data_IF_341554978415
#
_entry.id   IF_341554978415
#
_cell.length_a   1.000
_cell.length_b   1.000
_cell.length_c   1.000
_cell.angle_alpha   90.00
_cell.angle_beta   90.00
_cell.angle_gamma   90.00
#
_symmetry.space_group_name_H-M   'P 1'
#
loop_
_entity.id
_entity.type
_entity.pdbx_description
1 polymer ?
#
# COMPACT_ATOMS: atom_id res chain seq x y z
N UNK A 1 -4.91 -18.47 -9.81
CA UNK A 1 -5.64 -17.48 -9.26
C UNK A 1 -4.92 -17.70 -7.63
N UNK A 2 -3.57 -17.77 -7.74
CA UNK A 2 -3.05 -18.42 -6.26
C UNK A 2 -2.34 -17.90 -5.82
N UNK A 3 -0.94 -16.71 -6.79
CA UNK A 3 -0.10 -15.85 -6.10
C UNK A 3 -0.15 -15.32 -5.43
N UNK A 4 -1.10 -14.67 -4.74
CA UNK A 4 -1.32 -13.82 -3.06
C UNK A 4 -2.10 -14.47 -2.12
N UNK A 5 -2.46 -16.42 -2.30
CA UNK A 5 -3.31 -16.40 -1.61
C UNK A 5 -2.24 -17.53 -0.08
N UNK A 6 -1.28 -17.69 -0.68
CA UNK A 6 0.06 -18.25 0.30
C UNK A 6 0.57 -17.29 0.77
N UNK A 7 0.96 -17.55 2.02
CA UNK A 7 2.19 -15.98 2.58
C UNK A 7 3.52 -15.79 2.02
N UNK A 8 4.06 -17.73 2.13
CA UNK A 8 5.06 -17.29 0.82
C UNK A 8 4.97 -17.24 -0.10
N UNK A 9 3.99 -17.26 -1.13
CA UNK A 9 4.06 -16.51 -2.35
C UNK A 9 3.93 -15.19 -2.79
N UNK A 10 2.93 -14.51 -1.33
CA UNK A 10 2.83 -12.92 -1.26
C UNK A 10 4.28 -12.78 -1.09
N UNK A 11 4.99 -13.38 0.27
CA UNK A 11 6.55 -12.18 0.31
C UNK A 11 7.25 -12.44 -0.90
N UNK A 12 7.60 -13.84 -1.34
CA UNK A 12 7.83 -13.85 -2.73
C UNK A 12 7.72 -12.79 -3.67
N UNK A 13 6.72 -12.82 -3.72
CA UNK A 13 6.42 -11.39 -4.83
C UNK A 13 6.58 -10.23 -4.03
N UNK A 14 6.09 -9.79 -2.52
CA UNK A 14 6.33 -8.14 -2.42
C UNK A 14 7.83 -7.90 -1.91
N UNK A 15 8.68 -9.29 -2.04
CA UNK A 15 10.36 -8.95 -2.20
C UNK A 15 10.77 -8.14 -3.42
N UNK A 16 9.62 -8.71 -4.79
CA UNK A 16 10.30 -7.85 -5.66
C UNK A 16 10.13 -6.43 -5.99
N UNK A 17 9.43 -5.72 -4.95
CA UNK A 17 9.33 -4.49 -4.90
C UNK A 17 10.48 -3.29 -4.57
N UNK A 18 11.52 -3.90 -3.88
CA UNK A 18 12.13 -3.57 -3.19
C UNK A 18 13.18 -2.73 -3.99
N UNK A 19 13.22 -2.65 -5.42
CA UNK A 19 13.83 -1.28 -6.17
C UNK A 19 13.22 -0.59 -7.20
N UNK A 20 12.13 -1.33 -7.30
CA UNK A 20 10.83 -1.12 -8.87
C UNK A 20 9.78 -0.93 -8.62
N UNK A 21 9.58 -0.83 -7.49
CA UNK A 21 7.67 -0.79 -7.33
C UNK A 21 6.76 -0.44 -8.36
N UNK A 22 7.29 0.47 -8.73
CA UNK A 22 5.58 1.30 -9.54
C UNK A 22 6.00 0.09 -11.42
N UNK A 23 7.15 -0.75 -11.48
CA UNK A 23 7.24 -1.27 -12.59
C UNK A 23 5.96 -2.36 -12.29
N UNK A 24 5.81 -2.87 -11.10
CA UNK A 24 4.76 -3.92 -10.87
C UNK A 24 3.53 -3.62 -10.85
N UNK A 25 2.97 -2.16 -10.54
CA UNK A 25 1.71 -1.57 -11.24
C UNK A 25 1.06 -1.03 -12.67
N UNK A 26 -0.24 -1.13 -13.07
CA UNK A 26 -0.67 -0.51 -14.21
C UNK A 26 -0.32 0.69 -13.89
N UNK A 27 0.30 1.63 -14.83
CA UNK A 27 0.82 2.96 -14.57
C UNK A 27 -0.67 3.83 -14.45
N UNK A 28 -1.76 3.47 -15.12
CA UNK A 28 -3.56 4.09 -15.01
C UNK A 28 -3.37 3.87 -13.64
N UNK A 29 -3.38 2.93 -13.22
CA UNK A 29 -4.18 2.96 -11.62
C UNK A 29 -3.20 4.09 -10.60
N UNK A 30 -2.28 4.51 -11.08
CA UNK A 30 -0.63 5.30 -9.97
C UNK A 30 -1.31 6.67 -9.98
N UNK A 31 -1.40 7.40 -8.91
CA UNK A 31 -1.50 8.57 -8.15
C UNK A 31 -0.22 9.32 -7.32
N UNK A 32 -0.03 10.25 -7.73
CA UNK A 32 1.04 10.38 -6.88
C UNK A 32 0.80 11.28 -5.84
N UNK A 33 1.25 11.30 -4.56
CA UNK A 33 1.18 12.07 -3.34
C UNK A 33 2.09 13.05 -3.05
N UNK A 34 1.93 14.53 -3.02
CA UNK A 34 2.78 15.59 -2.87
C UNK A 34 3.58 15.22 -2.11
N UNK A 35 4.73 15.62 -1.59
CA UNK A 35 5.54 15.32 -0.68
C UNK A 35 5.11 15.55 0.44
N UNK A 36 4.83 17.29 0.36
CA UNK A 36 4.10 17.50 1.82
C UNK A 36 2.78 16.73 2.47
N UNK A 37 2.01 15.95 1.90
CA UNK A 37 0.89 14.92 2.33
C UNK A 37 1.30 14.14 2.90
N UNK A 38 2.66 13.22 2.50
CA UNK A 38 3.37 11.57 2.86
C UNK A 38 3.21 11.82 4.39
N UNK A 39 2.38 11.89 5.26
CA UNK A 39 2.75 11.71 6.26
C UNK A 39 1.36 10.59 6.99
N UNK A 40 1.56 10.62 7.73
CA UNK A 40 0.11 8.71 8.09
C UNK A 40 -0.89 9.53 8.13
N UNK A 41 -1.51 10.59 9.15
CA UNK A 41 -2.43 11.34 9.19
C UNK A 41 -3.26 11.75 7.66
N UNK A 42 -2.29 12.33 7.16
CA UNK A 42 -2.55 13.13 5.77
C UNK A 42 -2.98 12.19 4.67
N UNK A 43 -1.97 11.28 4.70
CA UNK A 43 -2.15 9.96 3.53
C UNK A 43 -3.79 9.08 4.21
N UNK A 44 -4.28 9.24 5.56
CA UNK A 44 -5.32 8.66 5.74
C UNK A 44 -6.17 9.16 5.23
N UNK A 45 -6.56 10.69 5.87
CA UNK A 45 -7.39 11.41 5.25
C UNK A 45 -8.18 11.61 3.66
N UNK A 46 -6.66 11.43 3.44
CA UNK A 46 -7.01 11.38 1.82
C UNK A 46 -7.78 10.03 1.07
N UNK A 47 -7.32 8.70 1.65
CA UNK A 47 -7.65 7.40 2.23
C UNK A 47 -9.17 7.60 1.63
N UNK A 48 -9.64 8.31 3.07
CA UNK A 48 -10.82 8.11 3.71
C UNK A 48 -11.80 9.18 2.72
N UNK A 49 -11.22 10.11 1.90
CA UNK A 49 -12.07 10.96 0.77
C UNK A 49 -12.28 10.22 -0.18
N UNK A 50 -11.39 9.68 -0.40
CA UNK A 50 -11.55 8.89 -1.19
C UNK A 50 -12.46 7.01 -1.36
N UNK A 51 -13.39 7.09 0.19
CA UNK A 51 -13.98 6.06 0.64
C UNK A 51 -13.30 4.92 1.39
N UNK A 52 -12.30 4.88 1.41
CA UNK A 52 -11.61 4.24 2.52
C UNK A 52 -12.12 3.81 3.73
N UNK A 53 -12.83 2.29 4.37
CA UNK A 53 -13.05 2.45 5.61
C UNK A 53 -12.16 2.29 6.25
N UNK A 54 -12.13 2.14 8.13
CA UNK A 54 -11.19 2.46 9.14
C UNK A 54 -10.29 1.49 9.12
N UNK A 55 -10.65 0.19 8.10
CA UNK A 55 -9.97 -1.28 8.11
C UNK A 55 -9.03 -1.30 6.80
N UNK A 56 -7.64 -1.56 6.49
CA UNK A 56 -7.58 -1.81 6.01
C UNK A 56 -6.38 -3.43 5.67
N UNK A 57 -6.63 -3.92 4.23
CA UNK A 57 -5.63 -5.59 4.62
C UNK A 57 -4.36 -4.74 4.28
N UNK A 58 -3.39 -5.29 4.82
CA UNK A 58 -1.82 -5.62 4.70
C UNK A 58 -1.52 -6.57 4.07
N UNK A 59 -0.80 -6.21 3.15
CA UNK A 59 0.07 -7.24 1.72
C UNK A 59 1.66 -6.57 1.86
N UNK A 60 2.38 -7.89 2.41
CA UNK A 60 3.91 -7.91 2.81
C UNK A 60 4.34 -7.55 4.01
N UNK A 61 5.30 -6.90 4.30
CA UNK A 61 5.82 -6.60 5.69
C UNK A 61 5.50 -7.35 6.90
N UNK A 62 5.86 -7.23 8.41
CA UNK A 62 5.42 -8.12 9.25
C UNK A 62 4.02 -8.45 9.91
N UNK A 63 3.08 -7.09 8.91
CA UNK A 63 1.15 -7.49 9.40
C UNK A 63 0.84 -8.15 7.93
N UNK A 64 1.99 -8.89 7.07
CA UNK A 64 1.31 -9.56 5.96
C UNK A 64 -0.36 -10.42 6.37
N UNK A 65 -0.98 -10.53 5.23
CA UNK A 65 -2.34 -10.81 5.72
C UNK A 65 -3.48 -10.37 7.12
N UNK A 66 -3.02 -9.48 7.20
CA UNK A 66 -3.56 -8.84 8.77
C UNK A 66 -4.64 -7.72 8.37
N UNK A 67 -5.76 -7.68 8.78
CA UNK A 67 -6.86 -6.18 8.69
C UNK A 67 -6.40 -5.75 9.91
N UNK A 68 -6.34 -4.90 9.63
CA UNK A 68 -5.54 -3.62 10.79
C UNK A 68 -6.51 -2.16 10.44
N UNK A 69 -6.74 -1.13 11.65
CA UNK A 69 -7.24 0.00 11.32
C UNK A 69 -5.71 0.95 10.66
N UNK A 70 -6.30 1.55 9.54
CA UNK A 70 -5.65 2.21 8.67
C UNK A 70 -4.77 3.17 9.19
N UNK A 71 -5.29 4.25 9.83
CA UNK A 71 -4.15 5.29 10.46
C UNK A 71 -2.92 4.22 11.47
N UNK A 72 -3.29 3.34 11.85
CA UNK A 72 -2.31 2.50 12.64
C UNK A 72 -1.56 1.70 12.15
N UNK A 73 -1.94 1.13 10.74
CA UNK A 73 -0.97 0.45 9.59
C UNK A 73 -0.23 1.53 9.20
N UNK A 74 -0.97 3.07 8.37
CA UNK A 74 0.38 3.75 8.34
C UNK A 74 1.24 3.93 8.78
N UNK A 75 0.98 4.20 10.45
CA UNK A 75 2.11 5.12 11.46
C UNK A 75 3.02 4.13 11.41
N UNK A 76 2.92 2.57 11.31
CA UNK A 76 3.92 1.58 11.37
C UNK A 76 4.66 1.66 9.64
N UNK A 77 4.16 1.89 8.70
CA UNK A 77 4.64 1.75 7.17
C UNK A 77 5.68 2.96 7.29
N UNK A 78 4.65 4.31 7.05
CA UNK A 78 5.28 5.45 6.42
C UNK A 78 6.46 5.29 7.06
N UNK A 79 7.81 5.02 5.74
CA UNK A 79 9.57 5.89 6.08
C UNK A 79 9.73 4.57 6.41
N UNK A 80 9.37 3.34 6.66
CA UNK A 80 10.08 2.30 6.49
C UNK A 80 10.75 1.60 5.50
N UNK A 81 10.11 2.00 4.29
CA UNK A 81 10.52 1.96 2.84
C UNK A 81 10.27 0.47 2.65
N UNK A 82 9.42 -0.43 2.81
CA UNK A 82 9.40 -1.58 3.02
C UNK A 82 9.12 -2.68 1.56
N UNK A 83 8.37 -2.02 0.61
CA UNK A 83 7.76 -2.68 -0.79
C UNK A 83 6.65 -3.54 0.06
N UNK A 84 4.98 -2.37 0.49
CA UNK A 84 4.34 -2.64 0.80
C UNK A 84 3.01 -1.96 0.41
N UNK A 85 2.07 -3.18 0.73
CA UNK A 85 0.42 -1.91 0.08
C UNK A 85 -0.43 -2.56 1.39
N UNK A 86 -1.03 -1.26 1.77
CA UNK A 86 -2.19 -1.28 2.23
C UNK A 86 -3.94 -1.22 1.37
N UNK A 87 -4.44 -2.14 1.20
CA UNK A 87 -5.44 -2.79 0.35
C UNK A 87 -6.26 -1.97 1.55
N UNK A 88 -7.22 -0.85 0.52
CA UNK A 88 -8.34 -0.26 1.55
C UNK A 88 -9.63 -0.33 0.75
N UNK A 89 -9.92 -0.91 -0.17
CA UNK A 89 -11.15 -1.30 -1.07
C UNK A 89 -10.56 -2.36 -2.04
N UNK A 90 -10.74 -3.54 -2.05
CA UNK A 90 -9.78 -4.92 -2.55
C UNK A 90 -10.07 -4.32 -4.09
N UNK A 91 -9.31 -4.35 -4.90
CA UNK A 91 -9.05 -4.29 -6.28
C UNK A 91 -9.39 -2.80 -6.49
N UNK A 92 -9.47 -1.90 -5.29
CA UNK A 92 -10.20 -0.26 -6.29
C UNK A 92 -9.11 0.70 -5.60
N UNK A 93 -8.68 0.93 -4.30
CA UNK A 93 -8.00 1.54 -3.39
C UNK A 93 -7.33 1.09 -2.60
N UNK A 94 -5.98 1.84 -2.77
CA UNK A 94 -4.71 0.84 -1.86
C UNK A 94 -3.42 2.29 -2.17
N UNK A 95 -2.88 1.96 -0.58
CA UNK A 95 -1.24 2.63 -0.53
C UNK A 95 -0.23 2.01 -1.16
N UNK A 96 1.00 2.44 -1.79
CA UNK A 96 1.78 1.78 -1.57
C UNK A 96 3.21 2.54 -0.90
N UNK A 97 3.94 1.89 -0.09
CA UNK A 97 5.07 2.14 0.70
C UNK A 97 6.32 1.44 -0.21
N UNK A 98 7.19 1.44 -0.78
CA UNK A 98 8.08 1.54 -1.49
C UNK A 98 9.80 1.81 -1.07
N UNK A 99 10.51 1.45 -1.38
CA UNK A 99 11.85 1.63 -1.44
C UNK A 99 12.10 3.52 -1.77
N UNK A 100 12.80 4.56 -1.22
CA UNK A 100 13.38 5.45 -1.27
C UNK A 100 12.30 6.46 -2.69
N UNK A 101 11.41 7.18 -1.41
CA UNK A 101 10.60 7.64 -1.99
C UNK A 101 9.43 7.50 -2.99
N UNK A 102 8.99 6.16 -3.13
CA UNK A 102 8.20 5.71 -3.86
C UNK A 102 7.12 5.41 -2.75
N UNK A 103 5.98 6.36 -2.79
CA UNK A 103 4.64 6.53 -2.03
C UNK A 103 3.37 7.17 -2.92
N UNK A 104 3.05 6.24 -3.43
CA UNK A 104 1.67 6.61 -4.29
C UNK A 104 0.51 5.88 -3.98
N UNK A 105 -0.88 6.43 -4.11
CA UNK A 105 -1.86 5.73 -4.18
C UNK A 105 -2.21 4.94 -5.22
N UNK A 106 -2.20 3.57 -5.16
CA UNK A 106 -3.08 2.99 -6.38
C UNK A 106 -4.81 2.79 -6.35
N UNK A 107 -5.08 3.78 -7.47
CA UNK A 107 -6.62 3.66 -7.77
C UNK A 107 -7.61 2.93 -8.86
N UNK A 108 -8.19 2.28 -8.78
CA UNK A 108 -8.91 2.10 -10.10
C UNK A 108 -10.37 2.20 -10.19
N UNK A 109 -10.26 2.99 -10.93
CA UNK A 109 -11.97 3.43 -11.99
C UNK A 109 -12.58 2.77 -12.44
#
# INVERSE_FOLDING_TARGET
MELLASSKNRHKFTSKFDHHGQDYFIPECIRSIEPRHQHPPNIADILRAMGAPETCHVIGGEHDGKDMELLTALKQLVGYGTGTVRSCIPGKLAYFEGEIRERFLLVRT
#
